data_IF_738463959920
#
_entry.id   IF_738463959920
#
_cell.length_a   1.000
_cell.length_b   1.000
_cell.length_c   1.000
_cell.angle_alpha   90.00
_cell.angle_beta   90.00
_cell.angle_gamma   90.00
#
_symmetry.space_group_name_H-M   'P 1'
#
loop_
_entity.id
_entity.type
_entity.pdbx_description
1 polymer ?
#
# COMPACT_ATOMS: atom_id res chain seq x y z
N UNK A 1 -4.13 -0.31 -0.50
CA UNK A 1 -3.66 0.91 0.90
C UNK A 1 -4.56 0.28 2.08
N UNK A 2 -4.92 1.42 3.21
CA UNK A 2 -5.85 1.49 3.90
C UNK A 2 -6.30 2.39 4.08
N UNK A 3 -7.75 2.58 4.94
CA UNK A 3 -8.43 3.52 4.91
C UNK A 3 -8.73 3.82 6.31
N UNK A 4 -8.78 4.71 7.18
CA UNK A 4 -8.85 5.43 8.13
C UNK A 4 -10.08 5.87 8.68
N UNK A 5 -11.15 6.13 7.44
CA UNK A 5 -12.46 6.96 7.66
C UNK A 5 -13.20 6.13 7.71
N UNK A 6 -13.58 5.17 7.73
CA UNK A 6 -14.69 4.17 7.61
C UNK A 6 -14.82 4.04 9.56
N UNK A 7 -15.97 3.86 9.57
CA UNK A 7 -16.71 3.25 10.69
C UNK A 7 -16.58 2.16 10.94
N UNK A 8 -15.60 1.25 11.98
CA UNK A 8 -15.00 -0.08 12.11
C UNK A 8 -16.18 -0.10 13.28
N UNK A 9 -17.10 0.31 13.75
CA UNK A 9 -17.72 -0.10 14.96
C UNK A 9 -17.08 -0.17 16.07
N UNK A 10 -17.08 -1.98 16.75
CA UNK A 10 -16.57 -2.05 18.28
C UNK A 10 -15.13 -2.28 17.47
N UNK A 11 -14.45 -2.34 16.57
CA UNK A 11 -12.82 -2.31 16.07
C UNK A 11 -12.25 -0.77 16.72
N UNK A 12 -13.01 0.75 16.97
CA UNK A 12 -12.62 1.34 17.08
C UNK A 12 -11.78 2.21 15.72
N UNK A 13 -10.63 3.06 16.04
CA UNK A 13 -10.19 3.46 14.95
C UNK A 13 -8.99 3.02 14.40
N UNK A 14 -9.26 1.82 13.28
CA UNK A 14 -8.33 1.11 13.11
C UNK A 14 -7.98 1.47 11.29
N UNK A 15 -7.46 1.10 10.49
CA UNK A 15 -7.26 1.74 8.98
C UNK A 15 -7.47 0.40 8.23
N UNK A 16 -8.71 -0.28 7.76
CA UNK A 16 -9.02 -1.40 7.32
C UNK A 16 -8.37 -0.99 5.50
N UNK A 17 -7.78 -2.55 5.50
CA UNK A 17 -7.68 -2.59 3.63
C UNK A 17 -8.53 -2.25 2.62
N UNK A 18 -8.29 -1.25 2.12
CA UNK A 18 -8.79 -1.08 1.15
C UNK A 18 -8.06 -0.23 -0.23
N UNK A 19 -9.21 -0.26 -1.67
CA UNK A 19 -8.96 0.32 -2.59
C UNK A 19 -9.13 1.29 -2.84
N UNK A 20 -8.41 2.26 -3.90
CA UNK A 20 -8.64 3.16 -4.00
C UNK A 20 -8.08 3.63 -5.79
N UNK A 21 -8.66 4.68 -6.31
CA UNK A 21 -8.20 5.14 -7.68
C UNK A 21 -7.75 5.93 -7.67
N UNK A 22 -6.61 6.75 -8.23
CA UNK A 22 -5.66 7.92 -8.23
C UNK A 22 -5.96 7.91 -9.96
N UNK A 23 -6.22 9.43 -10.14
CA UNK A 23 -6.11 9.46 -11.86
C UNK A 23 -5.36 10.91 -11.98
N UNK A 24 -4.86 11.34 -12.98
CA UNK A 24 -4.00 12.62 -14.13
C UNK A 24 -5.38 13.53 -13.89
N UNK A 25 -5.66 14.36 -13.78
CA UNK A 25 -6.26 15.63 -14.24
C UNK A 25 -5.96 16.66 -14.50
N UNK A 26 -5.97 16.40 -15.80
CA UNK A 26 -4.51 17.44 -17.01
C UNK A 26 -5.43 18.99 -16.37
N UNK A 27 -5.89 19.59 -16.27
CA UNK A 27 -6.59 20.88 -15.94
C UNK A 27 -5.94 21.38 -14.84
N UNK A 28 -5.69 20.76 -13.91
CA UNK A 28 -5.30 21.09 -12.74
C UNK A 28 -3.76 20.51 -12.57
N UNK A 29 -3.13 19.84 -13.55
CA UNK A 29 -1.60 19.29 -13.52
C UNK A 29 -1.34 19.17 -11.87
N UNK A 30 -2.10 17.91 -11.80
CA UNK A 30 -2.21 17.02 -10.54
C UNK A 30 -2.91 15.47 -10.64
N UNK A 31 -2.36 14.79 -9.79
CA UNK A 31 -3.27 13.31 -9.51
C UNK A 31 -4.28 14.05 -8.53
N UNK A 32 -5.48 13.35 -8.76
CA UNK A 32 -6.26 13.20 -8.12
C UNK A 32 -7.00 11.95 -7.60
N UNK A 33 -6.99 11.89 -5.94
CA UNK A 33 -7.39 10.68 -5.42
C UNK A 33 -8.57 10.00 -4.93
N UNK A 34 -9.50 9.29 -5.40
CA UNK A 34 -10.77 8.75 -5.46
C UNK A 34 -11.02 7.87 -4.70
N UNK A 35 -12.13 7.54 -3.66
CA UNK A 35 -12.92 6.48 -3.20
C UNK A 35 -14.10 6.07 -3.37
N UNK A 36 -14.24 5.54 -4.73
CA UNK A 36 -15.84 5.38 -5.40
C UNK A 36 -16.70 3.72 -4.81
N UNK A 37 -15.93 3.22 -4.09
CA UNK A 37 -16.77 1.97 -3.11
C UNK A 37 -16.85 2.94 -1.52
N UNK A 38 -16.19 4.01 -1.13
CA UNK A 38 -16.66 4.89 0.13
C UNK A 38 -17.64 5.84 -0.33
N UNK A 39 -18.03 5.95 -1.69
CA UNK A 39 -19.34 6.61 -2.05
C UNK A 39 -20.85 6.29 -1.35
N UNK A 40 -20.89 5.64 -1.00
CA UNK A 40 -21.90 5.16 0.55
C UNK A 40 -22.01 5.26 1.62
N UNK A 41 -20.27 5.84 1.79
CA UNK A 41 -20.31 6.03 3.17
C UNK A 41 -20.69 7.42 3.71
N UNK A 42 -21.53 7.64 4.54
CA UNK A 42 -22.36 9.27 4.94
C UNK A 42 -21.16 9.63 6.03
N UNK A 43 -21.46 10.92 6.14
CA UNK A 43 -20.88 11.58 6.55
C UNK A 43 -18.97 11.73 6.83
N UNK A 44 -18.20 11.36 5.88
CA UNK A 44 -17.08 11.75 5.71
C UNK A 44 -17.02 13.35 5.31
N UNK A 45 -15.61 13.46 6.15
CA UNK A 45 -15.63 15.20 6.37
C UNK A 45 -14.99 15.77 5.20
N UNK A 46 -14.57 15.32 3.48
CA UNK A 46 -13.97 15.36 2.83
C UNK A 46 -14.80 15.15 1.52
N UNK A 47 -14.41 15.70 0.19
CA UNK A 47 -14.83 14.68 -0.75
C UNK A 47 -13.94 13.72 -1.18
N UNK A 48 -15.03 12.63 -1.38
CA UNK A 48 -14.78 11.38 -1.80
C UNK A 48 -13.66 11.26 -3.24
N UNK A 49 -14.79 12.08 -4.12
CA UNK A 49 -13.78 12.24 -5.52
C UNK A 49 -12.71 13.39 -5.77
N UNK A 50 -12.18 13.70 -4.54
CA UNK A 50 -10.66 14.13 -4.44
C UNK A 50 -10.87 14.66 -2.93
N UNK A 51 -9.58 13.44 -2.88
CA UNK A 51 -9.11 13.03 -1.13
C UNK A 51 -8.45 13.44 -0.70
N UNK A 52 -8.48 14.22 0.33
CA UNK A 52 -6.92 15.22 0.26
C UNK A 52 -5.91 14.18 0.88
N UNK A 53 -4.76 14.33 0.96
CA UNK A 53 -3.60 13.06 0.85
C UNK A 53 -3.60 12.39 2.03
N UNK A 54 -3.74 13.11 3.30
CA UNK A 54 -3.15 13.09 4.58
C UNK A 54 -4.53 11.96 5.02
N UNK A 55 -5.73 11.97 4.27
CA UNK A 55 -6.43 10.91 4.96
C UNK A 55 -6.40 9.39 4.44
N UNK A 56 -6.47 9.18 3.19
CA UNK A 56 -6.16 7.73 3.17
C UNK A 56 -4.14 7.16 3.61
N UNK A 57 -4.25 6.06 4.25
CA UNK A 57 -2.98 5.45 4.39
C UNK A 57 -2.48 4.66 3.62
N UNK A 58 -1.59 5.53 2.91
CA UNK A 58 -0.63 5.09 1.68
C UNK A 58 0.31 4.11 2.00
N UNK A 59 0.42 3.11 1.46
CA UNK A 59 1.19 1.78 2.23
C UNK A 59 2.97 2.44 1.78
N UNK A 60 3.23 3.01 1.05
CA UNK A 60 4.98 3.35 1.15
C UNK A 60 5.28 4.27 2.41
N UNK A 61 3.95 5.31 2.72
CA UNK A 61 4.30 5.89 3.90
C UNK A 61 4.23 5.44 5.05
N UNK A 62 2.82 4.63 5.08
CA UNK A 62 2.53 3.73 6.36
C UNK A 62 3.81 2.81 6.94
N UNK A 63 4.05 2.43 5.66
CA UNK A 63 5.60 1.33 5.99
C UNK A 63 6.91 2.45 6.23
N UNK A 64 7.24 3.23 5.80
CA UNK A 64 8.61 4.17 6.16
C UNK A 64 7.77 4.45 8.03
N UNK A 65 6.37 4.63 8.21
CA UNK A 65 6.24 5.41 9.32
C UNK A 65 6.13 3.97 10.73
N UNK A 66 5.77 3.04 10.42
CA UNK A 66 5.74 1.80 10.56
C UNK A 66 7.55 1.57 11.27
N UNK A 67 7.69 1.38 10.14
CA UNK A 67 9.54 0.92 10.60
C UNK A 67 10.56 2.04 11.26
N UNK A 68 10.12 3.45 11.00
CA UNK A 68 10.05 4.63 12.32
C UNK A 68 9.82 4.42 13.32
N UNK A 69 8.84 3.56 13.81
CA UNK A 69 8.39 3.83 15.17
C UNK A 69 7.80 4.96 15.14
N UNK A 70 6.66 5.68 14.17
CA UNK A 70 5.89 6.67 14.80
C UNK A 70 4.23 5.96 14.86
N UNK A 71 4.60 4.85 13.91
CA UNK A 71 2.68 4.55 14.01
C UNK A 71 2.95 3.15 14.38
N UNK A 72 1.80 2.30 15.68
CA UNK A 72 1.94 1.33 15.92
C UNK A 72 1.19 0.03 14.59
N UNK A 73 2.13 -1.03 13.57
CA UNK A 73 1.36 -1.60 13.34
C UNK A 73 0.17 -2.33 13.05
N UNK A 74 -0.12 -2.59 14.64
CA UNK A 74 -1.49 -3.28 14.62
C UNK A 74 -2.51 -1.78 14.31
N UNK A 75 -2.37 -1.22 13.99
CA UNK A 75 -3.83 -0.13 13.42
C UNK A 75 -3.65 -0.71 12.25
N UNK A 76 -3.26 -1.72 11.64
CA UNK A 76 -3.52 -1.61 9.89
C UNK A 76 -4.38 -2.97 10.35
N UNK A 77 -5.52 -3.11 8.97
CA UNK A 77 -6.35 -4.48 9.32
C UNK A 77 -6.41 -5.09 7.68
N UNK A 78 -6.50 -6.60 7.98
CA UNK A 78 -7.25 -6.82 6.59
C UNK A 78 -8.45 -7.32 6.67
N UNK A 79 -9.10 -7.50 5.53
CA UNK A 79 -10.51 -8.15 5.98
C UNK A 79 -10.56 -9.41 6.36
N UNK A 80 -9.49 -10.40 6.13
CA UNK A 80 -8.83 -11.58 7.42
C UNK A 80 -7.92 -10.86 8.47
N UNK A 81 -8.58 -12.14 9.27
CA UNK A 81 -7.83 -12.10 10.63
C UNK A 81 -6.43 -11.35 10.86
N UNK A 82 -5.68 -11.27 9.45
CA UNK A 82 -4.24 -10.88 9.61
C UNK A 82 -4.74 -9.35 9.74
N UNK A 83 -3.63 -8.25 10.41
CA UNK A 83 -3.16 -7.58 10.64
C UNK A 83 -1.75 -6.97 10.91
N UNK A 84 -1.30 -6.11 11.18
CA UNK A 84 0.23 -5.47 10.97
C UNK A 84 0.95 -4.77 10.28
N UNK A 85 1.92 -5.12 9.79
CA UNK A 85 3.33 -4.54 9.01
C UNK A 85 2.81 -5.17 8.01
N UNK A 86 2.46 -6.27 7.40
CA UNK A 86 2.30 -7.72 6.80
C UNK A 86 1.28 -6.90 5.62
N UNK A 87 0.49 -6.22 6.12
CA UNK A 87 -1.25 -5.88 5.12
C UNK A 87 -0.41 -4.43 5.21
N UNK A 88 0.21 -3.65 5.26
CA UNK A 88 0.95 -2.59 4.78
C UNK A 88 1.65 -3.24 3.56
N UNK A 89 2.76 -3.71 3.96
CA UNK A 89 3.75 -4.77 2.45
C UNK A 89 2.96 -5.42 1.44
N UNK A 90 1.72 -6.04 1.86
CA UNK A 90 1.00 -6.35 0.41
C UNK A 90 0.56 -5.37 0.05
N UNK A 91 -0.29 -4.16 0.14
CA UNK A 91 -0.31 -3.02 -0.29
C UNK A 91 1.07 -2.42 -0.91
N UNK A 92 2.07 -2.37 -0.31
CA UNK A 92 3.47 -1.79 -1.03
C UNK A 92 3.34 -2.27 -2.25
N UNK A 93 3.35 -3.72 -2.31
CA UNK A 93 3.85 -4.25 -3.71
C UNK A 93 2.80 -4.56 -4.65
N UNK A 94 1.48 -4.44 -4.37
CA UNK A 94 0.15 -4.05 -4.97
C UNK A 94 0.78 -2.91 -6.00
N UNK A 95 0.78 -1.96 -4.96
CA UNK A 95 1.04 -0.55 -6.12
C UNK A 95 2.37 -0.54 -6.85
N UNK A 96 3.41 -0.87 -6.12
CA UNK A 96 4.49 -1.02 -7.21
C UNK A 96 4.02 -2.18 -8.48
N UNK A 97 3.45 -3.19 -8.14
CA UNK A 97 3.62 -4.25 -9.30
C UNK A 97 2.20 -3.29 -10.16
N UNK A 98 1.15 -2.38 -10.11
CA UNK A 98 0.78 -1.61 -10.78
C UNK A 98 1.30 -0.65 -11.04
N UNK A 99 2.15 0.23 -11.07
CA UNK A 99 2.91 0.92 -11.52
C UNK A 99 3.96 0.72 -12.38
N UNK A 100 4.14 -0.22 -12.65
CA UNK A 100 4.81 -1.29 -13.30
C UNK A 100 4.03 -2.36 -14.56
N UNK A 101 3.09 -1.54 -14.67
CA UNK A 101 2.00 -2.38 -15.80
C UNK A 101 1.85 -3.48 -15.35
N UNK A 102 1.95 -4.35 -14.12
CA UNK A 102 2.06 -5.98 -14.19
C UNK A 102 0.88 -6.33 -13.70
N UNK A 103 -0.13 -6.81 -14.16
CA UNK A 103 -1.64 -7.70 -13.50
C UNK A 103 -0.62 -8.82 -12.84
N UNK A 104 -1.32 -8.01 -11.46
CA UNK A 104 -0.83 -9.78 -10.55
C UNK A 104 -2.80 -10.67 -10.25
N UNK A 105 -2.73 -11.98 -9.54
CA UNK A 105 -3.68 -12.25 -8.78
C UNK A 105 -3.56 -11.41 -7.47
N UNK A 106 -4.40 -11.37 -6.34
CA UNK A 106 -4.38 -10.72 -5.15
C UNK A 106 -3.80 -11.83 -4.24
N UNK A 107 -4.05 -12.62 -4.31
CA UNK A 107 -3.34 -13.75 -3.59
C UNK A 107 -1.62 -13.72 -4.03
N UNK A 108 -1.49 -13.62 -5.26
CA UNK A 108 0.15 -13.39 -5.48
C UNK A 108 1.00 -12.37 -4.91
N UNK A 109 2.03 -12.56 -4.41
CA UNK A 109 3.13 -11.72 -4.39
C UNK A 109 4.37 -12.30 -3.89
N UNK A 110 5.09 -11.05 -3.82
CA UNK A 110 6.83 -11.81 -3.61
C UNK A 110 6.76 -12.62 -2.53
N UNK A 111 7.87 -13.21 -2.52
CA UNK A 111 8.20 -14.24 -0.92
C UNK A 111 8.11 -13.47 0.08
N UNK A 112 8.64 -12.40 0.31
CA UNK A 112 8.87 -11.04 1.08
C UNK A 112 7.30 -11.02 1.79
N UNK A 113 6.55 -11.08 1.19
CA UNK A 113 4.37 -11.08 1.52
C UNK A 113 3.96 -12.08 2.29
N UNK A 114 4.67 -13.77 2.26
CA UNK A 114 4.23 -14.65 2.67
C UNK A 114 4.64 -14.92 3.79
N UNK A 115 3.99 -16.01 4.77
CA UNK A 115 3.99 -15.96 5.85
C UNK A 115 5.19 -17.78 5.82
N UNK A 116 5.97 -18.27 6.74
CA UNK A 116 6.40 -17.13 8.06
C UNK A 116 7.88 -16.16 7.17
N UNK A 117 7.89 -16.84 6.05
CA UNK A 117 8.79 -15.91 5.10
C UNK A 117 9.35 -14.19 5.43
N UNK A 118 8.22 -13.39 6.01
CA UNK A 118 7.79 -12.04 6.44
C UNK A 118 8.43 -12.18 7.72
N UNK A 119 8.21 -12.76 8.75
CA UNK A 119 8.57 -12.91 10.14
C UNK A 119 10.07 -13.31 10.13
N UNK A 120 10.92 -13.75 9.27
CA UNK A 120 12.23 -13.86 9.04
C UNK A 120 13.14 -13.01 7.98
N UNK A 121 12.44 -11.97 7.75
CA UNK A 121 13.15 -10.85 6.75
C UNK A 121 14.46 -10.15 7.51
N UNK A 122 15.62 -10.16 6.66
CA UNK A 122 16.74 -9.51 7.51
C UNK A 122 16.64 -8.39 7.56
N UNK A 123 17.56 -7.95 8.09
CA UNK A 123 17.67 -6.00 8.15
C UNK A 123 18.21 -5.77 7.18
N UNK A 124 19.00 -5.98 6.29
CA UNK A 124 19.06 -6.20 4.59
C UNK A 124 17.81 -5.89 3.82
N UNK A 125 17.26 -7.12 4.12
CA UNK A 125 15.66 -7.15 2.93
C UNK A 125 14.67 -6.24 3.46
N UNK A 126 15.09 -5.73 4.94
CA UNK A 126 13.73 -4.64 5.58
C UNK A 126 14.57 -3.37 4.48
N UNK A 127 15.88 -3.17 4.47
CA UNK A 127 16.36 -2.09 4.36
C UNK A 127 16.17 -1.83 2.53
N UNK A 128 15.99 -3.36 1.99
CA UNK A 128 15.59 -3.09 0.44
C UNK A 128 14.43 -2.87 0.63
N UNK A 129 13.19 -2.97 0.99
CA UNK A 129 12.02 -2.86 1.59
C UNK A 129 11.67 -1.10 1.57
N UNK A 130 12.49 -0.71 3.05
CA UNK A 130 12.61 0.55 3.12
C UNK A 130 13.04 1.48 1.66
N UNK A 131 14.02 1.17 1.09
CA UNK A 131 14.26 1.88 -0.18
C UNK A 131 13.22 1.86 -1.25
N UNK A 132 12.63 1.22 -1.38
CA UNK A 132 11.41 1.05 -2.54
C UNK A 132 10.18 1.85 -1.94
N UNK A 133 10.06 2.10 -0.55
CA UNK A 133 8.93 2.97 -0.30
C UNK A 133 9.55 4.27 -0.25
N UNK A 134 10.20 4.50 0.17
CA UNK A 134 11.14 6.05 -0.36
C UNK A 134 10.69 6.33 -1.60
N UNK A 135 11.24 5.56 -2.67
CA UNK A 135 11.09 5.96 -3.99
C UNK A 135 9.63 5.99 -4.18
N UNK A 136 8.56 5.12 -3.73
CA UNK A 136 7.18 5.09 -3.92
C UNK A 136 6.64 6.28 -3.48
N UNK A 137 7.49 6.73 -2.29
CA UNK A 137 6.20 8.14 -1.98
C UNK A 137 6.18 9.42 -3.22
N UNK A 138 7.21 9.32 -4.05
CA UNK A 138 7.34 10.30 -5.48
C UNK A 138 7.69 9.56 -6.46
N UNK A 139 6.45 8.64 -7.69
CA UNK A 139 7.15 8.05 -8.13
C UNK A 139 7.14 8.60 -9.72
N UNK A 140 6.59 9.40 -9.94
CA UNK A 140 6.61 10.42 -10.92
C UNK A 140 8.01 10.97 -11.16
N UNK A 141 9.25 11.29 -9.58
CA UNK A 141 10.29 11.66 -9.63
C UNK A 141 11.43 10.50 -10.18
N UNK A 142 10.97 9.34 -9.09
CA UNK A 142 11.74 8.33 -8.98
C UNK A 142 11.62 7.20 -10.30
N UNK A 143 10.64 7.89 -11.56
CA UNK A 143 10.34 6.15 -12.01
C UNK A 143 11.57 5.37 -12.15
N UNK A 144 12.22 6.21 -13.44
CA UNK A 144 13.74 5.64 -13.69
C UNK A 144 14.21 4.66 -12.27
N UNK A 145 14.30 5.29 -11.03
CA UNK A 145 15.16 4.29 -10.30
C UNK A 145 13.72 2.65 -10.11
N UNK A 146 12.73 3.00 -9.81
CA UNK A 146 11.70 1.96 -9.49
C UNK A 146 11.72 1.06 -10.80
N UNK A 147 11.87 1.88 -12.16
CA UNK A 147 11.99 0.73 -13.13
C UNK A 147 13.44 -0.01 -12.94
N UNK A 148 14.51 0.67 -12.95
CA UNK A 148 15.70 -0.16 -12.41
C UNK A 148 15.68 -1.08 -11.49
N UNK A 149 15.21 -0.89 -10.37
CA UNK A 149 14.95 -2.04 -9.27
C UNK A 149 13.84 -2.91 -9.97
N UNK A 150 12.80 -2.96 -10.48
CA UNK A 150 12.06 -3.42 -11.06
C UNK A 150 13.06 -4.41 -12.11
N UNK A 151 13.77 -4.58 -13.05
CA UNK A 151 14.80 -5.23 -13.92
C UNK A 151 15.80 -5.72 -13.50
N UNK A 152 16.35 -5.20 -11.99
CA UNK A 152 17.61 -6.08 -11.13
C UNK A 152 16.79 -6.71 -10.29
N UNK A 153 15.72 -6.55 -9.50
CA UNK A 153 15.75 -7.21 -8.05
C UNK A 153 14.39 -8.13 -8.33
N UNK A 154 14.78 -9.36 -8.77
CA UNK A 154 13.77 -10.44 -9.42
C UNK A 154 12.70 -10.80 -8.25
N UNK A 155 13.78 -11.08 -6.91
CA UNK A 155 12.46 -11.06 -5.93
C UNK A 155 11.19 -10.17 -5.65
N UNK A 156 11.07 -9.11 -5.82
CA UNK A 156 10.29 -7.75 -5.65
C UNK A 156 9.47 -8.20 -7.20
N UNK A 157 9.94 -8.77 -8.07
CA UNK A 157 9.12 -9.25 -9.26
C UNK A 157 8.16 -10.61 -9.14
N UNK A 158 8.90 -11.28 -8.95
CA UNK A 158 8.49 -12.59 -8.80
C UNK A 158 7.58 -13.43 -7.91
N UNK A 159 6.71 -13.47 -8.66
CA UNK A 159 5.30 -13.41 -7.14
C UNK A 159 4.72 -15.08 -7.79
N UNK A 160 4.40 -15.48 -6.12
CA UNK A 160 4.20 -16.77 -5.33
C UNK A 160 2.66 -16.43 -5.12
N UNK A 161 1.66 -17.82 -5.12
CA UNK A 161 0.19 -17.64 -4.53
C UNK A 161 -0.27 -18.70 -4.71
N UNK A 162 -1.66 -19.51 -4.11
CA UNK A 162 -2.20 -20.45 -4.71
C UNK A 162 -2.91 -20.59 -5.80
N UNK A 163 -3.10 -21.31 -6.51
CA UNK A 163 -3.66 -21.14 -7.40
C UNK A 163 -5.41 -21.15 -6.49
N UNK A 164 -6.70 -20.61 -7.30
CA UNK A 164 -7.78 -20.65 -6.79
C UNK A 164 -8.40 -21.82 -7.25
#
# INVERSE_FOLDING_TARGET
GNAAYFDMGELGQVSADHWIIQYWKEDEKRWVTTDVDGCLTENVGFDLFDIPEDVFDFPARAWLDIRGGKVDPMRFHNAKPERGAIVVLWSLFYDYHSLMNNEIIYIHGPAYTKFPEFGRLTDKELEKIDNLARLMLDPDVYFEELMRIWETERDFRLVRGGLL
#
